data_IF_072389575507
#
_entry.id   IF_072389575507
#
_cell.length_a   1.000
_cell.length_b   1.000
_cell.length_c   1.000
_cell.angle_alpha   90.00
_cell.angle_beta   90.00
_cell.angle_gamma   90.00
#
_symmetry.space_group_name_H-M   'P 1'
#
loop_
_entity.id
_entity.type
_entity.pdbx_description
1 polymer ?
#
# COMPACT_ATOMS: atom_id res chain seq x y z
N UNK A 1 -23.29 -23.73 7.27
CA UNK A 1 -21.88 -23.12 6.86
C UNK A 1 -21.94 -21.71 6.88
N UNK A 2 -20.91 -21.57 8.18
CA UNK A 2 -20.28 -20.72 8.24
C UNK A 2 -19.94 -18.85 7.32
N UNK A 3 -20.65 -18.07 7.43
CA UNK A 3 -20.31 -17.34 6.47
C UNK A 3 -19.22 -16.84 6.33
N UNK A 4 -18.01 -16.85 5.13
CA UNK A 4 -16.92 -15.90 5.45
C UNK A 4 -17.25 -15.00 5.48
N UNK A 5 -17.00 -14.18 7.01
CA UNK A 5 -17.05 -12.98 7.37
C UNK A 5 -15.64 -12.48 6.45
N UNK A 6 -16.44 -11.67 5.26
CA UNK A 6 -15.69 -11.16 4.24
C UNK A 6 -14.95 -10.28 4.96
N UNK A 7 -13.68 -10.30 5.76
CA UNK A 7 -13.20 -9.05 7.11
C UNK A 7 -12.68 -7.99 5.46
N UNK A 8 -12.90 -6.89 5.96
CA UNK A 8 -12.64 -5.41 5.28
C UNK A 8 -11.00 -5.81 5.12
N UNK A 9 -10.89 -5.67 3.66
CA UNK A 9 -9.13 -5.23 3.63
C UNK A 9 -8.21 -3.72 4.60
N UNK A 10 -7.52 -4.23 5.15
CA UNK A 10 -7.08 -3.38 6.24
C UNK A 10 -7.12 -1.75 6.21
N UNK A 11 -6.99 -1.63 4.98
CA UNK A 11 -7.13 -0.16 4.41
C UNK A 11 -8.59 0.36 3.90
N UNK A 12 -9.53 -0.17 4.15
CA UNK A 12 -10.68 -0.47 3.94
C UNK A 12 -11.87 1.14 4.19
N UNK A 13 -11.84 1.99 3.07
CA UNK A 13 -12.33 3.21 4.14
C UNK A 13 -11.19 4.45 4.90
N UNK A 14 -10.12 3.60 4.50
CA UNK A 14 -8.47 4.77 4.16
C UNK A 14 -8.57 5.60 3.25
N UNK A 15 -8.51 7.09 3.38
CA UNK A 15 -8.00 7.80 2.93
C UNK A 15 -9.62 7.88 1.91
N UNK A 16 -9.48 8.61 0.47
CA UNK A 16 -10.80 8.94 -0.52
C UNK A 16 -10.37 8.31 -1.76
N UNK A 17 -9.06 7.83 -1.55
CA UNK A 17 -9.32 6.24 -2.57
C UNK A 17 -7.68 6.09 -2.29
N UNK A 18 -7.43 4.91 -2.81
CA UNK A 18 -6.18 3.60 -2.63
C UNK A 18 -5.90 3.05 -3.68
N UNK A 19 -4.46 2.51 -4.40
CA UNK A 19 -4.02 1.95 -4.97
C UNK A 19 -2.80 0.90 -4.72
N UNK A 20 -3.29 -0.07 -5.11
CA UNK A 20 -2.14 -1.57 -4.83
C UNK A 20 -1.14 -1.30 -5.55
N UNK A 21 0.23 -0.80 -5.32
CA UNK A 21 1.15 -0.92 -6.13
C UNK A 21 1.70 -2.57 -6.50
N UNK A 22 1.47 -3.24 -5.93
CA UNK A 22 2.27 -4.59 -5.88
C UNK A 22 2.68 -5.47 -4.51
N UNK A 23 3.77 -6.61 -4.88
CA UNK A 23 4.21 -6.73 -3.94
C UNK A 23 5.87 -6.60 -3.87
N UNK A 24 6.00 -6.08 -2.54
CA UNK A 24 7.31 -5.64 -2.04
C UNK A 24 8.52 -6.86 -2.23
N UNK A 25 9.44 -7.13 -3.15
CA UNK A 25 10.72 -7.62 -3.33
C UNK A 25 11.40 -7.53 -2.22
N UNK A 26 11.39 -6.54 -1.82
CA UNK A 26 12.77 -5.70 -0.73
C UNK A 26 12.19 -5.72 0.19
N UNK A 27 12.96 -5.94 1.80
CA UNK A 27 11.99 -5.70 3.03
C UNK A 27 12.26 -3.98 2.79
N UNK A 28 12.63 -2.73 1.83
CA UNK A 28 12.20 -1.73 2.16
C UNK A 28 13.19 -0.92 3.01
N UNK A 29 12.30 0.24 4.14
CA UNK A 29 12.90 1.04 4.75
C UNK A 29 13.47 0.25 6.40
N UNK A 30 13.26 -1.03 6.39
CA UNK A 30 13.23 -1.41 7.54
C UNK A 30 11.97 -2.03 8.32
N UNK A 31 11.28 -1.80 8.55
CA UNK A 31 9.95 -2.17 9.59
C UNK A 31 9.34 -3.15 9.36
N UNK A 32 9.36 -3.97 8.15
CA UNK A 32 8.85 -5.24 7.43
C UNK A 32 10.14 -5.57 7.15
N UNK A 33 10.48 -7.06 7.53
CA UNK A 33 11.73 -7.96 7.28
C UNK A 33 11.27 -8.97 5.95
N UNK A 34 10.09 -8.58 5.37
CA UNK A 34 9.47 -9.67 4.71
C UNK A 34 8.92 -8.72 3.79
N UNK A 35 8.79 -9.59 2.50
CA UNK A 35 7.94 -8.97 1.33
C UNK A 35 6.14 -8.76 1.55
N UNK A 36 5.66 -7.71 1.53
CA UNK A 36 4.40 -7.85 1.76
C UNK A 36 4.01 -6.92 0.66
N UNK A 37 2.68 -6.85 0.69
CA UNK A 37 1.83 -6.21 0.18
C UNK A 37 1.70 -4.13 0.16
N UNK A 38 1.96 -3.57 -0.85
CA UNK A 38 2.23 -2.09 -0.93
C UNK A 38 1.28 -1.41 -1.50
N UNK A 39 0.82 -0.47 -0.93
CA UNK A 39 -0.80 0.35 -1.20
C UNK A 39 -0.27 1.63 -0.80
N UNK A 40 -0.81 2.54 -1.68
CA UNK A 40 -1.05 4.08 -1.85
C UNK A 40 -2.43 4.57 -1.73
N UNK A 41 -2.44 5.17 -0.63
CA UNK A 41 -3.80 5.62 -0.03
C UNK A 41 -3.09 7.44 -0.24
N UNK A 42 -4.93 8.18 -0.62
CA UNK A 42 -4.73 9.49 -0.56
C UNK A 42 -6.20 9.66 -0.22
N UNK A 43 -5.07 10.97 0.97
CA UNK A 43 -6.61 12.15 1.56
C UNK A 43 -6.90 12.93 1.24
N UNK A 44 -6.26 13.42 0.38
CA UNK A 44 -6.77 15.11 -0.61
C UNK A 44 -5.88 15.38 0.08
N UNK A 45 -5.16 15.79 1.34
CA UNK A 45 -4.75 17.10 1.59
C UNK A 45 -3.05 16.01 1.89
N UNK A 46 -3.23 14.94 1.52
CA UNK A 46 -2.03 14.09 1.91
C UNK A 46 -1.64 12.56 0.94
N UNK A 47 -0.74 12.08 1.14
CA UNK A 47 -0.51 10.75 -0.12
C UNK A 47 0.37 9.83 0.72
N UNK A 48 -0.11 8.39 1.27
CA UNK A 48 0.68 7.46 2.19
C UNK A 48 1.25 6.95 1.45
N UNK A 49 2.16 5.62 1.51
CA UNK A 49 2.70 4.83 1.24
C UNK A 49 2.46 3.68 2.49
N UNK A 50 1.72 2.70 2.43
CA UNK A 50 1.22 1.54 3.26
C UNK A 50 2.14 0.34 2.99
N UNK A 51 2.71 -0.72 3.73
CA UNK A 51 2.56 -2.03 3.80
C UNK A 51 2.09 -2.92 4.31
N UNK A 52 1.36 -3.72 4.19
CA UNK A 52 0.89 -4.77 4.68
C UNK A 52 1.82 -5.80 5.36
N UNK A 53 1.73 -6.75 6.37
CA UNK A 53 2.51 -7.48 7.29
C UNK A 53 1.78 -9.14 6.59
N UNK A 54 3.14 -9.16 5.73
CA UNK A 54 2.32 -10.45 5.11
C UNK A 54 2.12 -12.10 5.86
N UNK A 55 2.58 -11.61 7.30
CA UNK A 55 2.16 -12.84 8.70
C UNK A 55 0.84 -12.32 9.40
N UNK A 56 0.69 -11.21 9.22
CA UNK A 56 -1.11 -10.01 9.76
C UNK A 56 -0.81 -9.14 9.12
N UNK A 57 -2.15 -10.24 8.50
CA UNK A 57 -2.68 -8.78 7.31
C UNK A 57 -3.51 -7.58 8.25
N UNK A 58 -3.73 -7.61 9.74
CA UNK A 58 -4.65 -6.87 10.38
C UNK A 58 -3.28 -5.59 10.43
N UNK A 59 -1.84 -5.73 10.47
CA UNK A 59 -0.74 -4.80 10.68
C UNK A 59 -0.52 -4.39 9.63
N UNK A 60 -0.37 -2.89 9.63
CA UNK A 60 0.06 -2.31 8.56
C UNK A 60 1.02 -1.11 8.95
N UNK A 61 1.92 -1.09 7.89
CA UNK A 61 3.17 -0.16 8.68
C UNK A 61 3.38 0.82 7.27
N UNK A 62 3.29 2.56 8.22
CA UNK A 62 2.91 3.21 7.04
C UNK A 62 4.69 3.68 7.16
N UNK A 63 5.03 3.78 5.42
CA UNK A 63 6.60 3.63 4.78
C UNK A 63 7.03 4.85 4.77
N UNK A 64 6.23 6.20 4.20
CA UNK A 64 6.15 6.84 3.76
C UNK A 64 4.69 7.94 4.13
N UNK A 65 5.09 9.10 4.23
CA UNK A 65 3.80 10.36 4.25
C UNK A 65 4.69 11.44 3.30
N UNK A 66 3.64 11.79 2.07
CA UNK A 66 3.91 13.22 1.62
C UNK A 66 2.81 13.87 1.67
N UNK A 67 3.28 15.57 1.85
CA UNK A 67 2.61 16.77 1.74
C UNK A 67 1.72 16.80 0.66
N UNK A 68 0.62 16.69 0.04
CA UNK A 68 -0.45 17.04 -0.86
C UNK A 68 -0.48 15.80 -1.55
N UNK A 69 -1.32 15.94 -2.77
CA UNK A 69 -1.51 14.73 -3.60
C UNK A 69 -0.42 14.41 -4.58
N UNK A 70 0.67 14.04 -4.21
CA UNK A 70 1.89 13.73 -4.29
C UNK A 70 2.03 12.17 -5.35
N UNK A 71 1.50 11.37 -6.41
CA UNK A 71 0.97 10.16 -6.46
C UNK A 71 2.15 9.86 -7.09
N UNK A 72 2.71 10.80 -8.16
CA UNK A 72 3.86 10.21 -9.12
C UNK A 72 4.95 10.01 -8.43
N UNK A 73 5.29 11.25 -7.44
CA UNK A 73 6.42 10.82 -6.70
C UNK A 73 6.44 9.72 -5.65
N UNK A 74 4.86 9.77 -4.79
CA UNK A 74 5.00 8.45 -3.97
C UNK A 74 4.82 7.00 -4.92
N UNK A 75 4.56 7.13 -6.32
CA UNK A 75 4.62 5.67 -6.85
C UNK A 75 6.40 5.52 -7.42
N UNK A 76 6.55 6.53 -7.71
CA UNK A 76 8.17 6.17 -8.18
C UNK A 76 9.20 5.43 -7.01
N UNK A 77 8.93 6.55 -5.76
CA UNK A 77 9.27 6.04 -4.47
C UNK A 77 9.69 4.65 -3.68
N UNK A 78 8.15 4.19 -4.12
CA UNK A 78 7.73 3.21 -3.46
C UNK A 78 8.16 1.73 -4.54
N UNK A 79 8.13 2.27 -6.13
CA UNK A 79 8.84 1.12 -6.94
C UNK A 79 10.24 0.95 -6.73
N UNK A 80 11.06 2.00 -6.72
CA UNK A 80 12.80 2.11 -6.08
C UNK A 80 12.81 1.26 -5.27
N UNK A 81 12.16 1.62 -4.04
CA UNK A 81 12.55 1.29 -2.55
C UNK A 81 11.93 0.04 -2.49
N UNK A 82 11.05 -0.58 -2.69
CA UNK A 82 10.59 -2.46 -2.62
C UNK A 82 10.53 -2.94 -3.91
N UNK A 83 11.30 -2.68 -5.03
CA UNK A 83 11.66 -3.34 -6.02
C UNK A 83 10.49 -4.02 -6.59
N UNK A 84 9.31 -3.07 -6.78
CA UNK A 84 8.08 -3.40 -7.24
C UNK A 84 8.15 -2.93 -9.10
N UNK A 85 7.98 -4.48 -9.93
CA UNK A 85 7.93 -3.82 -11.31
C UNK A 85 6.98 -3.07 -11.60
N UNK A 86 7.27 -2.04 -12.63
CA UNK A 86 6.43 -0.63 -12.88
C UNK A 86 5.02 -1.39 -13.64
N UNK A 87 5.20 -2.35 -14.50
CA UNK A 87 3.69 -3.17 -14.69
C UNK A 87 2.84 -3.46 -13.33
N UNK A 88 3.20 -3.32 -12.03
CA UNK A 88 2.28 -4.05 -11.35
C UNK A 88 1.75 -2.71 -10.53
N UNK A 89 2.85 -1.89 -10.67
CA UNK A 89 2.02 -0.66 -10.01
C UNK A 89 1.19 0.02 -10.97
N UNK A 90 1.04 -0.21 -12.09
CA UNK A 90 -0.02 0.41 -13.28
C UNK A 90 -1.56 -0.05 -12.71
N UNK A 91 -1.17 -1.49 -11.92
CA UNK A 91 -2.58 -1.83 -12.23
C UNK A 91 -2.94 -2.31 -11.08
N UNK A 92 -4.64 -1.67 -10.95
CA UNK A 92 -5.74 -1.76 -9.74
C UNK A 92 -5.61 -0.72 -8.52
N UNK A 93 -6.63 0.33 -9.65
CA UNK A 93 -7.42 1.61 -9.13
C UNK A 93 -8.88 0.50 -7.74
N UNK A 94 -8.46 0.14 -6.54
CA UNK A 94 -9.52 -0.08 -6.14
C UNK A 94 -10.43 1.21 -5.28
N UNK A 95 -11.17 1.65 -5.44
CA UNK A 95 -12.45 2.66 -5.24
C UNK A 95 -12.57 2.11 -3.57
N UNK A 96 -12.63 3.12 -2.61
CA UNK A 96 -13.19 3.02 -0.95
C UNK A 96 -14.06 2.19 -0.54
#
# INVERSE_FOLDING_TARGET
MPNPQTVPHPLAGAGSQRLFLGLSRHPGTGHAKRPGEVWMVFHGDWTAVYRLDPRDARTVHLERALDGDRRHEATRWACETFAIATEEAAGVRVAA
#
